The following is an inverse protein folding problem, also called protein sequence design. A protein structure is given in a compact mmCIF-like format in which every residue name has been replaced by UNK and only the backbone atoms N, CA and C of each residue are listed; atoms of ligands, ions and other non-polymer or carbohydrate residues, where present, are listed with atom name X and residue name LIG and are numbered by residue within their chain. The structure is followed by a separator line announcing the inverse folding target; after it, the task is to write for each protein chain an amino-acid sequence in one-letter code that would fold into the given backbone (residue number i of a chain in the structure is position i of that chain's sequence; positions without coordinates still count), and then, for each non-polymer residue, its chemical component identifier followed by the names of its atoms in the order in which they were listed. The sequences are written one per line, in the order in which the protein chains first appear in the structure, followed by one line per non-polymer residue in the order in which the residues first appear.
data_IF_941476846262
#
_entry.id   IF_941476846262
#
_cell.length_a   1.000
_cell.length_b   1.000
_cell.length_c   1.000
_cell.angle_alpha   90.00
_cell.angle_beta   90.00
_cell.angle_gamma   90.00
#
_symmetry.space_group_name_H-M   'P 1'
#
loop_
_entity.id
_entity.type
_entity.pdbx_description
1 polymer ?
#
# COMPACT_ATOMS: atom_id res chain seq x y z
N UNK A 1 12.76 -13.53 -5.78
CA UNK A 1 12.13 -13.14 -4.52
C UNK A 1 13.07 -12.44 -3.76
N UNK A 2 13.76 -12.07 -3.55
CA UNK A 2 14.49 -10.53 -2.54
C UNK A 2 13.89 -9.25 -3.66
N UNK A 3 14.60 -9.58 -4.39
CA UNK A 3 14.50 -7.92 -5.57
C UNK A 3 12.73 -7.52 -5.47
N UNK A 4 11.85 -8.58 -5.68
CA UNK A 4 10.32 -8.22 -5.69
C UNK A 4 10.34 -7.81 -4.54
N UNK A 5 10.73 -8.15 -3.41
CA UNK A 5 10.32 -7.30 -1.85
C UNK A 5 10.86 -6.07 -1.52
N UNK A 6 11.82 -5.82 -2.19
CA UNK A 6 12.48 -4.67 -2.61
C UNK A 6 12.23 -3.93 -3.27
N UNK A 7 11.45 -4.17 -4.13
CA UNK A 7 11.12 -3.28 -5.18
C UNK A 7 9.26 -2.42 -4.64
N UNK A 8 8.71 -3.48 -4.06
CA UNK A 8 7.68 -3.37 -2.41
C UNK A 8 7.77 -2.60 -2.12
N UNK A 9 9.05 -2.64 -0.98
CA UNK A 9 9.48 -1.65 -0.09
C UNK A 9 9.62 -0.20 -0.43
N UNK A 10 10.14 -0.19 -1.63
CA UNK A 10 10.69 1.02 -2.01
C UNK A 10 9.18 1.77 -2.67
N UNK A 11 7.89 1.22 -3.51
CA UNK A 11 6.76 1.94 -3.51
C UNK A 11 5.51 2.07 -2.43
N UNK A 12 5.89 1.66 -1.46
CA UNK A 12 4.96 1.27 -0.27
C UNK A 12 5.81 2.67 0.21
N UNK A 13 7.13 2.69 0.54
CA UNK A 13 8.18 4.04 0.97
C UNK A 13 7.77 5.16 0.10
N UNK A 14 7.41 4.98 -1.10
CA UNK A 14 7.31 6.50 -1.86
C UNK A 14 5.38 6.39 -1.84
N UNK A 15 4.72 6.08 -1.86
CA UNK A 15 3.32 6.29 -1.09
C UNK A 15 2.89 6.63 -0.20
N UNK A 16 3.57 5.92 0.90
CA UNK A 16 3.62 6.54 2.77
C UNK A 16 4.57 7.69 2.66
N UNK A 17 5.17 8.56 1.67
CA UNK A 17 5.99 9.71 1.36
C UNK A 17 4.76 10.47 0.52
N UNK A 18 3.79 10.47 -0.41
CA UNK A 18 2.98 10.66 -1.24
C UNK A 18 1.36 11.00 0.12
N UNK A 19 1.60 10.13 0.81
CA UNK A 19 0.21 10.40 1.68
C UNK A 19 0.86 11.25 3.18
N UNK A 20 2.16 11.34 3.19
CA UNK A 20 2.72 12.32 4.39
C UNK A 20 2.36 13.72 3.79
N UNK A 21 3.03 13.79 2.26
CA UNK A 21 2.36 15.00 2.02
C UNK A 21 1.03 15.14 1.52
N UNK A 22 0.33 14.89 0.88
CA UNK A 22 -1.46 15.02 1.11
C UNK A 22 -1.76 15.49 2.49
N UNK A 23 -1.17 14.53 3.70
CA UNK A 23 -1.75 15.24 4.87
C UNK A 23 -1.53 16.43 5.35
N UNK A 24 -0.11 16.70 5.27
CA UNK A 24 -0.08 18.37 5.80
C UNK A 24 -1.21 19.24 5.04
N UNK A 25 -1.32 20.52 5.81
CA UNK A 25 -2.32 21.29 5.12
C UNK A 25 -1.46 22.04 4.42
N UNK A 26 -1.83 22.49 3.16
CA UNK A 26 -0.52 22.73 2.08
C UNK A 26 -2.07 24.28 1.61
N UNK A 27 -1.60 25.29 1.32
CA UNK A 27 -1.98 26.69 0.74
C UNK A 27 -2.86 26.43 -0.48
N UNK A 28 -3.98 26.80 -0.92
CA UNK A 28 -5.29 26.43 -1.86
C UNK A 28 -5.12 25.88 -3.40
N UNK A 29 -3.81 26.74 -3.72
CA UNK A 29 -3.60 26.82 -5.08
C UNK A 29 -2.47 25.60 -5.23
N UNK A 30 -1.67 25.26 -4.02
CA UNK A 30 -1.07 23.71 -4.14
C UNK A 30 -1.64 22.17 -4.10
N UNK A 31 -2.88 22.88 -3.14
CA UNK A 31 -3.75 21.62 -2.64
C UNK A 31 -4.17 20.83 -4.50
N UNK A 32 -4.69 22.36 -4.82
CA UNK A 32 -5.36 21.45 -6.41
C UNK A 32 -4.47 20.85 -7.40
N UNK A 33 -2.94 21.82 -7.49
CA UNK A 33 -2.00 20.81 -8.32
C UNK A 33 -1.65 19.67 -7.83
N UNK A 34 -1.80 19.27 -6.52
CA UNK A 34 -1.19 18.34 -5.90
C UNK A 34 -2.01 17.25 -6.19
N UNK A 35 -3.39 17.27 -5.95
CA UNK A 35 -5.01 16.78 -5.90
C UNK A 35 -4.38 15.95 -7.33
N UNK A 36 -4.05 16.88 -8.39
CA UNK A 36 -4.19 16.21 -10.22
C UNK A 36 -3.19 15.22 -10.17
N UNK A 37 -1.84 15.43 -9.62
CA UNK A 37 -0.70 14.92 -10.15
C UNK A 37 -0.93 13.90 -9.25
N UNK A 38 -1.45 13.47 -8.15
CA UNK A 38 -1.84 12.33 -7.65
C UNK A 38 -2.59 11.33 -7.73
N UNK A 39 -3.52 12.41 -8.64
CA UNK A 39 -5.25 11.64 -9.27
C UNK A 39 -4.28 10.80 -10.74
N UNK A 40 -2.87 11.49 -11.05
CA UNK A 40 -2.92 11.00 -12.00
C UNK A 40 -1.89 9.63 -11.97
N UNK A 41 -0.79 9.58 -10.70
CA UNK A 41 -0.14 8.78 -10.60
C UNK A 41 -0.70 7.63 -9.55
N UNK A 42 -2.37 7.99 -9.12
CA UNK A 42 -3.04 6.64 -8.86
C UNK A 42 -3.71 5.67 -9.31
N UNK A 43 -3.70 6.16 -11.10
CA UNK A 43 -4.15 5.06 -12.31
C UNK A 43 -3.12 4.38 -12.30
N UNK A 44 -2.13 4.89 -12.40
CA UNK A 44 -0.88 3.24 -12.53
C UNK A 44 -0.67 2.98 -10.86
N UNK A 45 -0.91 3.17 -9.66
CA UNK A 45 -0.99 2.43 -8.73
C UNK A 45 -1.74 1.18 -8.67
N UNK A 46 -2.97 1.44 -9.19
CA UNK A 46 -3.96 0.27 -9.42
C UNK A 46 -3.11 -0.96 -9.83
N UNK A 47 -1.86 -0.80 -10.40
CA UNK A 47 -1.46 -2.73 -10.51
C UNK A 47 -0.98 -3.28 -9.53
N UNK A 48 -0.65 -2.07 -8.11
CA UNK A 48 0.20 -3.23 -7.39
C UNK A 48 -0.57 -3.46 -6.38
N UNK A 49 -2.54 -3.19 -6.58
CA UNK A 49 -3.04 -4.29 -5.98
C UNK A 49 -2.96 -6.07 -6.54
N UNK A 50 -3.19 -6.13 -7.71
CA UNK A 50 -2.91 -7.08 -8.18
C UNK A 50 -1.43 -7.89 -8.54
N UNK A 51 -0.94 -7.27 -8.19
CA UNK A 51 0.87 -7.78 -7.71
C UNK A 51 0.79 -8.20 -6.25
N UNK A 52 0.22 -7.38 -4.89
CA UNK A 52 0.35 -7.65 -3.67
C UNK A 52 -1.10 -8.98 -3.44
N UNK A 53 -1.46 -8.89 -4.20
CA UNK A 53 -2.39 -10.53 -4.54
C UNK A 53 -2.11 -11.76 -5.14
N UNK A 54 -0.90 -11.51 -6.02
CA UNK A 54 -0.09 -12.82 -6.82
C UNK A 54 0.94 -12.85 -5.31
N UNK A 55 1.89 -11.84 -5.11
CA UNK A 55 2.57 -12.55 -4.29
C UNK A 55 2.31 -12.93 -2.86
N UNK A 56 0.51 -12.74 -2.64
CA UNK A 56 0.37 -13.10 -1.46
C UNK A 56 -0.01 -14.97 -1.38
N UNK A 57 -0.42 -15.13 -2.98
CA UNK A 57 -0.94 -16.60 -3.39
C UNK A 57 0.84 -17.04 -3.54
N UNK A 58 1.97 -16.56 -4.34
CA UNK A 58 3.04 -17.06 -3.62
C UNK A 58 3.31 -17.56 -3.00
N UNK A 59 3.31 -16.79 -1.96
CA UNK A 59 3.34 -17.27 -0.11
C UNK A 59 2.84 -17.68 0.56
N UNK A 60 1.39 -17.76 0.11
CA UNK A 60 0.28 -18.91 0.70
C UNK A 60 0.48 -20.32 0.08
N UNK A 61 1.04 -20.31 -1.03
CA UNK A 61 1.64 -21.45 -2.02
C UNK A 61 2.45 -22.01 -1.32
N UNK A 62 3.98 -21.49 -1.07
CA UNK A 62 5.18 -21.58 -0.48
C UNK A 62 4.65 -22.01 0.81
N UNK A 63 3.74 -22.12 1.47
CA UNK A 63 3.16 -22.16 2.69
C UNK A 63 2.64 -23.83 2.85
N UNK A 64 1.75 -24.05 1.52
CA UNK A 64 1.15 -25.40 1.82
C UNK A 64 2.32 -26.14 1.56
N UNK A 65 3.24 -25.91 0.30
CA UNK A 65 3.99 -26.79 -0.44
C UNK A 65 5.16 -27.39 0.31
N UNK A 66 5.33 -26.41 1.68
CA UNK A 66 6.69 -26.97 2.43
C UNK A 66 6.14 -28.10 3.39
N UNK A 67 6.71 -28.95 3.59
CA UNK A 67 6.86 -30.00 4.20
C UNK A 67 7.08 -29.32 5.69
N UNK A 68 5.63 -29.56 6.47
CA UNK A 68 5.85 -29.28 7.68
C UNK A 68 6.31 -30.02 8.70
N UNK A 69 7.46 -29.74 9.95
CA UNK A 69 8.02 -30.63 10.39
C UNK A 69 6.80 -30.87 11.66
N UNK A 70 6.08 -31.93 11.61
CA UNK A 70 4.94 -32.51 12.00
C UNK A 70 4.95 -34.18 12.76
N UNK A 71 6.55 -34.57 12.39
CA UNK A 71 6.63 -35.76 13.40
C UNK A 71 8.15 -35.32 14.51
N UNK A 72 7.57 -36.00 15.71
CA UNK A 72 8.72 -35.63 16.58
C UNK A 72 10.28 -35.68 16.58
N UNK A 73 10.81 -35.54 15.24
CA UNK A 73 12.37 -35.94 15.06
C UNK A 73 12.66 -34.63 14.10
N UNK A 74 12.15 -33.22 14.64
CA UNK A 74 13.03 -32.10 13.67
C UNK A 74 14.18 -31.91 14.36
N UNK A 75 15.24 -31.49 14.17
CA UNK A 75 16.81 -31.23 14.98
C UNK A 75 16.65 -29.76 15.24
N UNK A 76 16.87 -29.07 16.09
CA UNK A 76 16.47 -27.83 16.73
C UNK A 76 17.35 -26.40 15.50
N UNK A 77 18.28 -26.99 14.53
CA UNK A 77 18.97 -26.12 13.31
C UNK A 77 17.69 -26.17 12.44
N UNK A 78 16.87 -26.93 12.07
CA UNK A 78 15.80 -27.38 11.40
C UNK A 78 14.49 -26.53 11.68
N UNK A 79 13.87 -26.20 13.14
CA UNK A 79 13.15 -25.63 13.61
C UNK A 79 13.24 -23.98 13.37
N UNK A 80 14.78 -23.23 14.02
CA UNK A 80 14.81 -22.12 13.62
C UNK A 80 14.91 -21.76 12.09
N UNK A 81 15.39 -22.42 11.45
CA UNK A 81 15.23 -22.38 10.05
C UNK A 81 13.85 -21.94 9.67
N UNK A 82 13.00 -23.27 9.89
CA UNK A 82 11.21 -22.94 9.97
C UNK A 82 10.91 -21.47 10.49
N UNK A 83 11.04 -21.06 11.87
CA UNK A 83 10.64 -19.71 12.69
C UNK A 83 11.42 -18.65 11.58
N UNK A 84 12.14 -18.76 11.42
CA UNK A 84 13.12 -17.32 10.57
C UNK A 84 12.14 -16.89 9.14
N UNK A 85 11.65 -18.23 8.65
CA UNK A 85 11.06 -18.41 7.50
C UNK A 85 9.99 -17.98 7.43
N UNK A 86 9.40 -18.34 8.72
CA UNK A 86 7.76 -18.06 9.09
C UNK A 86 7.54 -15.67 9.49
N UNK A 87 8.44 -15.50 9.90
CA UNK A 87 8.78 -14.50 10.15
C UNK A 87 8.84 -13.43 9.04
N UNK A 88 10.01 -14.22 8.22
CA UNK A 88 10.01 -13.84 6.93
C UNK A 88 8.50 -12.95 5.88
N UNK A 89 8.10 -14.39 6.51
CA UNK A 89 6.51 -14.36 5.48
C UNK A 89 5.44 -13.17 6.37
N UNK A 90 5.85 -13.45 7.50
CA UNK A 90 4.69 -12.51 8.09
C UNK A 90 4.83 -10.84 8.03
N UNK A 91 6.17 -10.56 7.98
CA UNK A 91 6.72 -9.39 7.54
C UNK A 91 6.52 -9.14 6.42
N UNK A 92 6.39 -10.02 5.06
CA UNK A 92 5.74 -9.66 4.12
C UNK A 92 4.13 -9.53 3.78
N UNK A 93 3.74 -10.37 3.94
CA UNK A 93 2.01 -10.45 4.81
C UNK A 93 1.88 -8.76 5.16
N UNK A 94 2.50 -8.31 6.37
CA UNK A 94 2.12 -6.90 6.59
C UNK A 94 2.52 -5.56 5.70
N UNK A 95 3.58 -6.34 4.86
CA UNK A 95 3.88 -5.00 3.77
C UNK A 95 2.59 -4.79 2.91
N UNK A 96 2.51 -6.13 2.78
CA UNK A 96 1.26 -6.05 1.40
C UNK A 96 -0.21 -5.38 1.64
N UNK A 97 -0.46 -5.77 3.14
CA UNK A 97 -1.58 -5.23 3.93
C UNK A 97 -1.53 -3.84 3.95
N UNK A 98 0.19 -3.54 4.23
CA UNK A 98 0.15 -1.81 4.26
C UNK A 98 0.19 -0.86 3.22
N UNK A 99 0.95 -1.81 2.19
CA UNK A 99 0.47 -1.20 0.71
C UNK A 99 -1.32 -0.66 0.15
N UNK A 100 -1.98 -1.72 0.64
CA UNK A 100 -3.49 -1.38 0.26
C UNK A 100 -4.08 -0.02 1.17
N UNK A 101 -3.50 -0.56 2.45
CA UNK A 101 -4.33 0.92 3.34
C UNK A 101 -3.42 2.16 3.13
N UNK A 102 -2.20 1.98 2.69
CA UNK A 102 -1.71 3.57 1.96
C UNK A 102 -2.69 4.04 0.71
N UNK A 103 -2.45 2.85 -0.55
CA UNK A 103 -3.29 3.27 -1.46
C UNK A 103 -4.82 3.94 -1.08
N UNK A 104 -5.54 2.63 -0.01
CA UNK A 104 -7.40 3.17 0.30
C UNK A 104 -7.05 4.62 0.92
N UNK A 105 -6.19 4.98 1.89
CA UNK A 105 -6.30 6.24 2.43
C UNK A 105 -5.53 7.33 1.16
N UNK A 106 -5.06 6.98 0.58
CA UNK A 106 -4.98 8.47 -0.87
C UNK A 106 -6.08 8.26 -1.30
N UNK A 107 -6.86 7.23 -1.95
CA UNK A 107 -7.44 7.41 -2.58
C UNK A 107 -9.01 8.05 -1.76
N UNK A 108 -9.30 7.79 -0.58
CA UNK A 108 -10.19 8.64 0.03
C UNK A 108 -9.28 10.27 0.34
N UNK A 109 -8.35 10.31 0.66
CA UNK A 109 -8.14 11.89 0.69
C UNK A 109 -8.34 12.09 -1.14
N UNK A 110 -7.84 11.91 -2.03
CA UNK A 110 -8.56 12.49 -3.37
C UNK A 110 -9.77 12.64 -3.56
N UNK A 111 -10.82 11.97 -3.09
CA UNK A 111 -12.56 12.29 -2.67
C UNK A 111 -12.60 13.54 -2.07
N UNK A 112 -12.13 13.21 -0.82
CA UNK A 112 -12.80 14.26 -0.12
C UNK A 112 -12.25 15.98 -0.58
N UNK A 113 -10.73 15.62 -1.33
CA UNK A 113 -10.34 17.28 -1.51
C UNK A 113 -11.14 17.59 -3.05
N UNK A 114 -11.58 16.80 -3.98
CA UNK A 114 -12.45 16.81 -5.14
C UNK A 114 -13.68 17.35 -4.59
N UNK A 115 -14.93 16.53 -3.98
CA UNK A 115 -15.94 16.94 -3.10
C UNK A 115 -15.62 18.83 -2.17
N UNK A 116 -14.67 19.02 -1.51
CA UNK A 116 -14.48 20.30 -1.15
C UNK A 116 -14.45 21.19 -1.78
N UNK A 117 -13.56 20.85 -3.47
CA UNK A 117 -13.70 21.70 -4.42
C UNK A 117 -14.81 22.12 -4.87
N UNK A 118 -15.49 20.85 -5.45
CA UNK A 118 -17.14 21.34 -6.14
C UNK A 118 -17.84 22.27 -4.75
N UNK A 119 -18.19 22.26 -3.79
CA UNK A 119 -18.75 22.68 -3.19
C UNK A 119 -18.06 24.13 -2.24
N UNK A 120 -16.33 24.10 -2.78
CA UNK A 120 -16.34 25.72 -2.95
C UNK A 120 -16.64 26.53 -4.03
N UNK A 121 -17.02 25.81 -5.44
CA UNK A 121 -17.18 26.57 -6.62
C UNK A 121 -18.90 26.90 -6.25
N UNK A 122 -19.93 25.77 -5.78
CA UNK A 122 -21.22 25.91 -5.82
C UNK A 122 -21.48 27.17 -4.70
N UNK A 123 -20.60 27.42 -3.32
CA UNK A 123 -20.55 28.31 -2.88
C UNK A 123 -20.42 29.78 -3.34
N UNK A 124 -19.31 29.79 -4.07
CA UNK A 124 -19.07 30.73 -5.09
C UNK A 124 -20.08 31.91 -6.18
N UNK A 125 -20.83 30.19 -6.99
CA UNK A 125 -22.09 30.54 -7.49
C UNK A 125 -22.86 30.97 -7.29
N UNK A 126 -23.39 30.48 -6.07
CA UNK A 126 -24.18 31.39 -4.50
C UNK A 126 -24.61 32.73 -4.60
N UNK A 127 -23.14 32.79 -4.43
CA UNK A 127 -22.63 34.71 -3.86
C UNK A 127 -22.78 35.28 -4.96
N UNK A 128 -22.24 34.78 -6.27
CA UNK A 128 -22.51 35.64 -7.26
C UNK A 128 -23.89 35.88 -8.09
N UNK A 129 -24.87 35.34 -6.98
CA UNK A 129 -26.20 35.74 -7.95
C UNK A 129 -26.74 36.10 -6.61
#
# INVERSE_FOLDING_TARGET
MALQWLILSYVVAAEATVAILLTLPYPKLFRNRIVSLVSLILQPTFFIIPFAGFQLLDLYWKNEHRLTCTSEVCTDTERDHYEKSIYKAQRNVILCVAAILTYWCISCICKYQKDLQSLEELEKRHKSK
#
